data_IF_613818268387
#
_entry.id   IF_613818268387
#
_cell.length_a   1.000
_cell.length_b   1.000
_cell.length_c   1.000
_cell.angle_alpha   90.00
_cell.angle_beta   90.00
_cell.angle_gamma   90.00
#
_symmetry.space_group_name_H-M   'P 1'
#
loop_
_entity.id
_entity.type
_entity.pdbx_description
1 polymer ?
#
# COMPACT_ATOMS: atom_id res chain seq x y z
N UNK A 1 0.72 13.97 -11.17
CA UNK A 1 -0.35 14.86 -11.83
C UNK A 1 -0.42 15.89 -11.95
N UNK A 2 -0.07 17.18 -11.70
CA UNK A 2 0.21 18.70 -11.20
C UNK A 2 0.88 19.13 -12.40
N UNK A 3 1.66 18.54 -13.24
CA UNK A 3 1.89 18.72 -14.65
C UNK A 3 1.16 18.89 -15.68
N UNK A 4 -0.18 17.58 -15.28
CA UNK A 4 -0.54 17.51 -16.11
C UNK A 4 -2.08 18.30 -16.33
N UNK A 5 -2.39 18.86 -15.32
CA UNK A 5 -3.73 19.54 -15.13
C UNK A 5 -3.12 21.12 -15.68
N UNK A 6 -1.84 21.63 -15.41
CA UNK A 6 -1.09 22.36 -16.22
C UNK A 6 -1.53 22.56 -18.18
N UNK A 7 -1.44 21.59 -18.35
CA UNK A 7 -1.21 20.90 -20.01
C UNK A 7 -2.89 20.71 -20.11
N UNK A 8 -3.75 20.71 -19.27
CA UNK A 8 -4.72 20.16 -19.77
C UNK A 8 -5.19 18.87 -20.34
N UNK A 9 -3.96 17.74 -19.92
CA UNK A 9 -4.20 16.41 -20.83
C UNK A 9 -4.05 15.57 -18.91
N UNK A 10 -5.19 16.27 -17.84
CA UNK A 10 -6.00 14.91 -16.98
C UNK A 10 -6.40 14.78 -17.12
N UNK A 11 -7.93 14.94 -17.85
CA UNK A 11 -8.75 13.90 -18.23
C UNK A 11 -7.70 12.44 -18.87
N UNK A 12 -7.12 12.33 -20.01
CA UNK A 12 -6.49 11.56 -20.69
C UNK A 12 -5.81 10.50 -19.19
N UNK A 13 -5.29 11.14 -18.29
CA UNK A 13 -3.99 10.71 -17.41
C UNK A 13 -5.14 9.68 -16.39
N UNK A 14 -6.30 10.68 -16.26
CA UNK A 14 -7.32 10.07 -15.43
C UNK A 14 -7.82 8.74 -16.25
N UNK A 15 -8.10 9.38 -17.29
CA UNK A 15 -8.94 7.82 -18.10
C UNK A 15 -7.76 6.64 -18.33
N UNK A 16 -6.55 7.06 -18.55
CA UNK A 16 -5.68 5.79 -18.55
C UNK A 16 -5.16 4.95 -17.25
N UNK A 17 -5.36 5.56 -16.42
CA UNK A 17 -5.57 4.91 -14.86
C UNK A 17 -6.89 4.33 -14.26
N UNK A 18 -7.56 5.03 -14.56
CA UNK A 18 -9.11 4.45 -14.53
C UNK A 18 -9.08 2.99 -15.31
N UNK A 19 -8.27 3.03 -16.69
CA UNK A 19 -8.81 1.41 -17.69
C UNK A 19 -8.14 0.46 -16.45
N UNK A 20 -6.84 0.55 -15.72
CA UNK A 20 -6.27 -0.77 -15.07
C UNK A 20 -7.52 -1.24 -14.21
N UNK A 21 -7.46 -2.82 -14.28
CA UNK A 21 -8.14 -3.80 -13.79
C UNK A 21 -8.18 -3.44 -11.81
N UNK A 22 -6.73 -3.49 -11.63
CA UNK A 22 -6.54 -3.44 -10.63
C UNK A 22 -5.62 -1.91 -10.62
N UNK A 23 -5.63 -0.91 -9.83
CA UNK A 23 -5.00 0.22 -9.40
C UNK A 23 -4.84 -0.18 -7.83
N UNK A 24 -3.31 0.02 -7.75
CA UNK A 24 -2.78 0.42 -6.24
C UNK A 24 -1.94 1.50 -6.40
N UNK A 25 -2.23 2.57 -5.29
CA UNK A 25 -2.01 3.72 -4.74
C UNK A 25 -1.35 3.44 -3.61
N UNK A 26 0.34 3.44 -3.54
CA UNK A 26 0.86 3.64 -2.27
C UNK A 26 1.33 4.67 -1.78
N UNK A 27 1.26 5.29 -0.43
CA UNK A 27 1.71 5.75 0.75
C UNK A 27 0.92 6.83 0.46
N UNK A 28 -0.24 7.03 0.00
CA UNK A 28 -1.51 7.74 -0.22
C UNK A 28 -1.36 8.86 1.34
N UNK A 29 -1.12 10.15 1.40
CA UNK A 29 -1.02 10.98 2.52
C UNK A 29 0.36 11.95 2.86
N UNK A 30 1.32 10.93 2.32
CA UNK A 30 3.22 11.70 2.77
C UNK A 30 3.35 12.97 2.83
N UNK A 31 2.68 13.49 1.68
CA UNK A 31 3.46 15.01 1.35
C UNK A 31 1.80 16.05 1.28
N UNK A 32 1.94 16.96 2.37
CA UNK A 32 0.29 17.90 2.43
C UNK A 32 -0.20 18.03 0.67
N UNK A 33 -1.61 17.61 0.32
CA UNK A 33 -1.94 17.78 -1.17
C UNK A 33 -2.35 19.07 -0.99
N UNK A 34 -1.91 19.99 -1.82
CA UNK A 34 -2.12 21.58 -2.30
C UNK A 34 -4.12 21.06 -2.53
N UNK A 35 -4.48 21.74 -2.87
CA UNK A 35 -5.93 21.84 -2.73
C UNK A 35 -6.70 21.36 -4.24
N UNK A 36 -5.69 22.07 -5.18
CA UNK A 36 -5.65 20.96 -6.37
C UNK A 36 -5.62 19.67 -6.34
N UNK A 37 -4.58 19.26 -5.79
CA UNK A 37 -4.00 17.63 -5.92
C UNK A 37 -5.16 17.02 -5.24
N UNK A 38 -5.88 17.24 -4.26
CA UNK A 38 -7.09 16.94 -3.68
C UNK A 38 -8.24 16.70 -4.25
N UNK A 39 -8.41 17.19 -5.40
CA UNK A 39 -9.60 17.48 -6.56
C UNK A 39 -8.88 16.32 -7.38
N UNK A 40 -7.31 15.56 -7.82
CA UNK A 40 -7.62 15.60 -8.65
C UNK A 40 -7.45 13.62 -8.40
N UNK A 41 -7.48 13.97 -6.86
CA UNK A 41 -7.37 12.33 -6.18
C UNK A 41 -9.14 11.72 -6.37
N UNK A 42 -9.65 12.94 -5.66
CA UNK A 42 -11.48 12.90 -5.94
C UNK A 42 -11.59 12.41 -7.36
N UNK A 43 -11.44 12.87 -8.05
CA UNK A 43 -11.91 12.72 -9.57
C UNK A 43 -11.31 11.22 -9.91
N UNK A 44 -10.09 10.72 -9.54
CA UNK A 44 -9.65 9.40 -10.05
C UNK A 44 -10.60 8.43 -9.37
N UNK A 45 -10.94 8.83 -7.76
CA UNK A 45 -11.89 7.73 -6.55
C UNK A 45 -13.05 7.64 -7.64
N UNK A 46 -13.47 8.71 -8.10
CA UNK A 46 -15.04 8.93 -8.64
C UNK A 46 -15.01 8.02 -10.27
N UNK A 47 -14.02 8.06 -10.87
CA UNK A 47 -13.73 7.64 -12.20
C UNK A 47 -13.80 6.70 -11.82
N UNK A 48 -13.55 5.66 -10.64
CA UNK A 48 -13.20 3.99 -10.57
C UNK A 48 -14.34 3.33 -9.54
N UNK A 49 -14.93 4.17 -8.58
CA UNK A 49 -15.90 4.16 -8.32
C UNK A 49 -16.74 2.64 -8.80
N UNK A 50 -16.98 1.74 -8.53
CA UNK A 50 -17.97 0.60 -8.94
C UNK A 50 -17.56 0.00 -10.16
N UNK A 51 -16.45 0.52 -10.98
CA UNK A 51 -16.00 -0.04 -12.39
C UNK A 51 -14.23 -0.42 -12.19
N UNK A 52 -13.76 -0.71 -11.12
CA UNK A 52 -12.52 -1.25 -10.77
C UNK A 52 -12.22 -1.43 -10.03
N UNK A 53 -11.17 -2.95 -9.24
CA UNK A 53 -10.77 -2.24 -8.37
C UNK A 53 -9.59 -1.69 -7.71
N UNK A 54 -9.35 -0.93 -6.24
CA UNK A 54 -8.62 -0.44 -5.82
C UNK A 54 -7.40 -0.74 -4.50
N UNK A 55 -6.63 -0.40 -4.39
CA UNK A 55 -5.83 -0.65 -3.11
C UNK A 55 -5.23 0.43 -2.51
N UNK A 56 -5.10 1.00 -1.70
CA UNK A 56 -5.06 1.89 -1.30
C UNK A 56 -3.85 1.86 -0.19
N UNK A 57 -2.76 2.44 0.19
CA UNK A 57 -2.19 2.31 1.41
C UNK A 57 -1.99 3.53 1.92
N UNK A 58 -2.40 3.70 3.06
CA UNK A 58 -1.61 4.80 3.62
C UNK A 58 -1.54 4.55 5.44
N UNK A 59 -0.63 6.13 5.62
CA UNK A 59 0.44 5.80 7.04
C UNK A 59 -0.54 6.66 8.18
N UNK A 60 -1.10 7.68 7.56
CA UNK A 60 -2.37 8.07 8.82
C UNK A 60 -3.52 7.42 8.82
N UNK A 61 -4.22 7.99 9.91
CA UNK A 61 -5.57 7.38 10.21
C UNK A 61 -6.69 8.17 9.19
N UNK A 62 -8.11 7.67 9.08
CA UNK A 62 -8.97 7.89 8.54
C UNK A 62 -9.54 9.91 9.01
N UNK A 63 -9.21 9.66 10.41
CA UNK A 63 -9.13 10.57 11.20
C UNK A 63 -8.37 12.03 10.69
N UNK A 64 -7.17 11.75 10.11
CA UNK A 64 -6.14 12.69 10.06
C UNK A 64 -6.52 13.37 8.05
N UNK A 65 -7.40 12.42 7.68
CA UNK A 65 -7.81 12.88 5.92
C UNK A 65 -8.24 14.24 5.92
N UNK A 66 -8.78 14.72 6.78
CA UNK A 66 -9.61 16.44 7.28
C UNK A 66 -8.41 16.91 6.85
N UNK A 67 -7.32 16.69 7.62
CA UNK A 67 -6.14 18.24 7.54
C UNK A 67 -5.59 17.81 6.28
N UNK A 68 -5.58 16.57 5.95
CA UNK A 68 -4.45 16.21 4.70
C UNK A 68 -5.36 17.02 3.61
N UNK A 69 -6.30 16.59 2.93
CA UNK A 69 -6.87 17.07 1.76
C UNK A 69 -7.13 18.52 2.22
N UNK A 70 -7.36 19.37 3.11
CA UNK A 70 -7.58 20.50 3.61
C UNK A 70 -9.22 20.81 3.46
N UNK A 71 -9.44 20.21 3.12
CA UNK A 71 -11.34 20.41 3.85
C UNK A 71 -12.10 18.96 4.13
N UNK A 72 -12.19 19.07 5.33
CA UNK A 72 -12.85 18.07 6.49
C UNK A 72 -14.09 17.24 5.18
N UNK A 73 -14.72 18.25 4.53
CA UNK A 73 -16.21 17.65 3.82
C UNK A 73 -15.83 17.17 2.67
N UNK A 74 -14.89 17.65 1.63
CA UNK A 74 -14.14 16.62 0.39
C UNK A 74 -13.34 15.43 1.03
N UNK A 75 -12.84 15.58 2.05
CA UNK A 75 -12.18 14.01 2.75
C UNK A 75 -13.19 12.97 3.06
N UNK A 76 -14.58 13.68 3.91
CA UNK A 76 -15.68 12.54 4.29
C UNK A 76 -16.49 11.96 2.83
N UNK A 77 -16.74 13.16 1.99
CA UNK A 77 -17.31 12.03 0.60
C UNK A 77 -16.22 11.00 -0.26
N UNK A 78 -14.94 11.30 -0.04
CA UNK A 78 -13.72 10.44 -0.73
C UNK A 78 -13.89 9.35 0.02
N UNK A 79 -13.68 9.34 1.39
CA UNK A 79 -13.77 8.09 2.14
C UNK A 79 -15.48 7.30 2.41
N UNK A 80 -16.09 8.12 1.85
CA UNK A 80 -17.72 7.29 1.59
C UNK A 80 -17.68 6.71 0.63
N UNK A 81 -17.37 6.92 -0.63
CA UNK A 81 -17.10 6.36 -1.55
C UNK A 81 -16.28 4.99 -2.19
N UNK A 82 -14.82 5.91 -0.95
CA UNK A 82 -13.45 4.78 -0.60
C UNK A 82 -14.74 3.18 0.08
N UNK A 83 -15.04 3.33 1.13
CA UNK A 83 -15.54 2.59 2.38
C UNK A 83 -16.65 2.00 1.89
N UNK A 84 -17.62 2.46 1.18
CA UNK A 84 -18.54 1.84 0.52
C UNK A 84 -18.26 0.13 0.01
N UNK A 85 -17.43 0.56 -0.28
CA UNK A 85 -17.22 -1.40 -1.23
C UNK A 85 -15.68 -1.48 -0.89
N UNK A 86 -15.04 -1.23 0.41
CA UNK A 86 -13.89 -1.23 0.68
C UNK A 86 -13.60 -2.98 2.08
N UNK A 87 -12.90 -3.39 1.93
CA UNK A 87 -11.93 -4.10 3.31
C UNK A 87 -11.15 -3.15 3.62
N UNK A 88 -11.23 -2.84 4.77
CA UNK A 88 -10.23 -2.19 5.59
C UNK A 88 -8.94 -3.07 6.52
N UNK A 89 -7.89 -3.09 6.28
CA UNK A 89 -7.05 -3.61 6.62
C UNK A 89 -5.90 -2.79 7.45
N UNK A 90 -6.33 -3.00 9.00
CA UNK A 90 -5.57 -1.86 10.13
C UNK A 90 -3.88 -2.92 10.21
N UNK A 91 -3.62 -2.39 9.92
CA UNK A 91 -1.72 -2.78 10.27
C UNK A 91 -0.96 -1.93 11.23
N UNK A 92 -1.01 -3.12 12.37
CA UNK A 92 0.03 -2.64 13.56
C UNK A 92 1.15 -3.30 14.00
N UNK A 93 1.98 -2.64 14.48
CA UNK A 93 3.33 -3.27 14.73
C UNK A 93 4.67 -3.21 14.33
N UNK A 94 5.67 -3.31 15.14
CA UNK A 94 7.13 -2.64 14.74
C UNK A 94 7.46 -2.55 13.26
N UNK A 95 8.00 -1.79 12.38
CA UNK A 95 8.47 -1.81 11.83
C UNK A 95 9.01 -2.83 11.41
N UNK A 96 9.00 -3.19 10.09
CA UNK A 96 9.46 -4.57 9.25
C UNK A 96 10.64 -4.16 9.08
N UNK A 97 11.29 -2.76 8.90
CA UNK A 97 12.65 -2.31 8.49
C UNK A 97 13.18 -2.39 9.24
N UNK A 98 13.10 -1.93 10.51
CA UNK A 98 14.27 -2.09 11.66
C UNK A 98 14.42 -2.90 12.46
N UNK A 99 13.92 -4.11 11.88
CA UNK A 99 14.07 -5.68 12.39
C UNK A 99 15.44 -6.08 11.75
N UNK A 100 16.33 -5.18 11.12
CA UNK A 100 17.80 -5.86 10.73
C UNK A 100 19.14 -4.95 11.75
N UNK A 101 17.91 -4.00 12.45
CA UNK A 101 18.59 -2.68 12.79
C UNK A 101 18.09 -2.73 14.80
N UNK A 102 17.90 -3.43 14.87
CA UNK A 102 17.45 -4.07 16.40
C UNK A 102 18.25 -3.78 17.27
N UNK A 103 19.50 -3.37 17.22
CA UNK A 103 20.65 -3.48 17.93
C UNK A 103 21.01 -1.91 18.66
N UNK A 104 20.35 -1.04 17.04
CA UNK A 104 20.48 0.18 17.09
C UNK A 104 19.30 1.20 17.81
N UNK A 105 18.27 0.65 18.09
CA UNK A 105 17.08 1.37 18.52
C UNK A 105 16.53 1.25 19.76
N UNK A 106 16.41 2.03 20.42
CA UNK A 106 15.47 1.72 22.29
C UNK A 106 14.37 0.95 22.13
N UNK A 107 14.60 -0.24 22.34
CA UNK A 107 13.12 -1.03 23.47
C UNK A 107 12.37 -0.55 23.26
N UNK A 108 11.93 0.82 23.46
CA UNK A 108 10.82 1.38 24.01
C UNK A 108 9.77 1.94 22.53
N UNK A 109 10.30 1.63 21.32
CA UNK A 109 10.19 1.72 20.01
C UNK A 109 9.50 0.56 19.48
N UNK A 110 10.28 -0.45 19.94
CA UNK A 110 9.91 -2.27 19.62
C UNK A 110 8.79 -2.82 20.44
N UNK A 111 7.91 -1.92 21.57
CA UNK A 111 7.01 -2.45 22.68
C UNK A 111 5.76 -2.26 21.73
N UNK A 112 4.78 -2.75 21.03
CA UNK A 112 4.21 -3.10 20.54
C UNK A 112 3.82 -4.03 19.42
N UNK A 113 3.96 -5.68 19.66
CA UNK A 113 3.23 -6.54 19.04
C UNK A 113 4.53 -7.92 18.87
N UNK A 114 3.85 -8.97 19.37
CA UNK A 114 4.26 -10.11 19.29
C UNK A 114 4.27 -10.94 18.24
N UNK A 115 5.21 -10.52 16.72
CA UNK A 115 5.23 -11.02 15.63
C UNK A 115 5.97 -12.27 15.85
N UNK A 116 5.39 -13.21 16.20
CA UNK A 116 5.96 -15.05 16.17
C UNK A 116 6.25 -15.23 14.54
N UNK A 117 7.16 -15.08 14.15
CA UNK A 117 7.62 -15.28 12.49
C UNK A 117 6.93 -16.13 12.16
N UNK A 118 6.66 -16.71 11.03
CA UNK A 118 6.18 -18.22 10.21
C UNK A 118 7.28 -18.86 9.92
N UNK A 119 7.04 -19.77 10.22
CA UNK A 119 7.99 -20.76 9.97
C UNK A 119 8.75 -20.73 8.64
N UNK A 120 10.33 -20.82 8.76
CA UNK A 120 10.30 -20.94 7.13
C UNK A 120 10.24 -21.86 6.18
N UNK A 121 9.95 -21.78 5.15
CA UNK A 121 9.21 -22.55 3.97
C UNK A 121 10.31 -23.82 3.97
N UNK A 122 9.88 -25.17 4.33
CA UNK A 122 10.74 -26.76 3.69
C UNK A 122 11.51 -26.74 2.21
N UNK A 123 12.72 -26.50 2.44
CA UNK A 123 13.24 -26.18 0.96
C UNK A 123 13.18 -27.91 0.20
N UNK A 124 12.51 -28.25 -0.48
CA UNK A 124 12.07 -28.79 -1.31
C UNK A 124 13.13 -29.50 -2.13
N UNK A 125 14.10 -30.65 -2.07
CA UNK A 125 14.55 -31.25 -2.86
C UNK A 125 16.10 -31.21 -3.07
N UNK A 126 16.63 -31.76 -2.23
CA UNK A 126 18.38 -33.14 -3.31
C UNK A 126 17.61 -34.58 -2.79
N UNK A 127 17.73 -35.56 -3.81
CA UNK A 127 17.34 -36.90 -3.43
C UNK A 127 18.91 -37.00 -3.18
N UNK A 128 19.00 -38.42 -2.92
CA UNK A 128 20.47 -38.89 -1.98
C UNK A 128 21.20 -39.51 -3.13
N UNK A 129 22.11 -39.20 -3.46
CA UNK A 129 23.30 -39.83 -4.14
C UNK A 129 23.09 -41.19 -4.38
N UNK A 130 22.68 -42.03 -4.73
CA UNK A 130 23.27 -43.47 -4.95
C UNK A 130 24.79 -44.12 -4.71
N UNK A 131 25.16 -44.87 -4.05
CA UNK A 131 26.75 -45.57 -4.24
C UNK A 131 25.85 -47.06 -4.67
N UNK A 132 26.15 -47.34 -5.55
CA UNK A 132 26.10 -48.58 -5.89
C UNK A 132 27.90 -48.58 -6.71
N UNK A 133 28.37 -49.71 -6.23
CA UNK A 133 29.78 -50.58 -6.26
C UNK A 133 30.21 -51.26 -7.52
N UNK A 134 31.11 -51.65 -7.92
CA UNK A 134 31.52 -52.29 -8.86
C UNK A 134 32.56 -51.40 -9.58
N UNK A 135 34.15 -51.36 -10.13
CA UNK A 135 34.50 -52.56 -10.35
C UNK A 135 35.99 -52.47 -10.19
N UNK A 136 36.70 -53.81 -9.80
CA UNK A 136 38.14 -54.64 -10.58
C UNK A 136 39.64 -53.39 -10.14
N UNK A 137 40.50 -53.71 -9.46
CA UNK A 137 41.56 -54.32 -9.99
C UNK A 137 42.28 -55.36 -8.74
#
# INVERSE_FOLDING_TARGET
MSQAEREGRLAEKIRFYARASLLIVDEIVYLPITTGGANLFFQLVNARYEKGAMILTSNRGFAEWGEVFGDPVVATALLDQLLHHAVVIQIEGASYRLRGHADLIPEHVCANAPITPPPPPNRRGRPPKTKNGATDH
#
